data_IF_873347977525
#
_entry.id   IF_873347977525
#
_cell.length_a   1.000
_cell.length_b   1.000
_cell.length_c   1.000
_cell.angle_alpha   90.00
_cell.angle_beta   90.00
_cell.angle_gamma   90.00
#
_symmetry.space_group_name_H-M   'P 1'
#
loop_
_entity.id
_entity.type
_entity.pdbx_description
1 polymer ?
#
# COMPACT_ATOMS: atom_id res chain seq x y z
N UNK A 1 -9.52 14.05 -6.94
CA UNK A 1 -8.19 14.04 -8.14
C UNK A 1 -8.72 13.13 -9.09
N UNK A 2 -8.57 13.38 -10.27
CA UNK A 2 -8.27 11.47 -10.75
C UNK A 2 -6.72 11.17 -10.67
N UNK A 3 -7.23 9.69 -10.29
CA UNK A 3 -5.61 9.07 -9.92
C UNK A 3 -5.85 7.54 -11.41
N UNK A 4 -4.92 7.67 -11.75
CA UNK A 4 -4.88 6.07 -12.93
C UNK A 4 -5.23 5.23 -12.44
N UNK A 5 -5.89 3.41 -12.92
CA UNK A 5 -5.83 2.21 -12.31
C UNK A 5 -4.60 2.05 -11.49
N UNK A 6 -4.75 1.28 -10.62
CA UNK A 6 -4.34 0.62 -9.04
C UNK A 6 -3.33 -0.35 -9.98
N UNK A 7 -4.11 -0.64 -11.12
CA UNK A 7 -3.21 -1.65 -11.73
C UNK A 7 -2.59 -1.38 -13.01
N UNK A 8 -1.37 -2.09 -13.71
CA UNK A 8 -0.64 -1.32 -14.78
C UNK A 8 0.28 -0.30 -14.73
N UNK A 9 0.59 0.40 -13.68
CA UNK A 9 1.51 1.33 -13.61
C UNK A 9 2.59 1.42 -13.55
N UNK A 10 3.36 1.49 -14.75
CA UNK A 10 5.12 1.29 -14.35
C UNK A 10 5.76 2.23 -13.30
N UNK A 11 6.65 1.89 -12.51
CA UNK A 11 7.59 2.39 -11.62
C UNK A 11 8.44 3.26 -12.10
N UNK A 12 8.51 4.72 -11.12
CA UNK A 12 8.73 5.48 -10.96
C UNK A 12 8.88 5.95 -9.71
N UNK A 13 10.00 6.03 -9.39
CA UNK A 13 10.29 6.49 -7.67
C UNK A 13 10.03 7.59 -7.39
N UNK A 14 9.34 7.79 -6.27
CA UNK A 14 9.07 9.24 -5.77
C UNK A 14 7.83 10.10 -6.88
N UNK A 15 7.55 8.93 -7.86
CA UNK A 15 6.58 9.57 -8.64
C UNK A 15 5.14 8.57 -8.72
N UNK A 16 5.71 7.31 -9.72
CA UNK A 16 4.81 6.14 -9.69
C UNK A 16 5.29 5.16 -8.89
N UNK A 17 5.39 5.02 -7.63
CA UNK A 17 5.77 3.80 -6.64
C UNK A 17 4.45 3.21 -5.51
N UNK A 18 5.29 2.77 -4.70
CA UNK A 18 4.62 1.78 -3.67
C UNK A 18 4.02 2.74 -2.85
N UNK A 19 4.50 4.26 -2.43
CA UNK A 19 3.63 4.99 -1.55
C UNK A 19 2.79 5.59 -2.44
N UNK A 20 2.94 6.18 -3.85
CA UNK A 20 1.90 6.78 -4.76
C UNK A 20 0.93 6.18 -4.97
N UNK A 21 0.80 4.65 -4.81
CA UNK A 21 0.14 3.69 -5.09
C UNK A 21 -0.41 3.07 -3.78
N UNK A 22 -0.19 3.58 -2.94
CA UNK A 22 -1.19 3.77 -1.36
C UNK A 22 -1.43 4.55 -0.71
N UNK A 23 -1.07 5.56 -1.52
CA UNK A 23 -2.51 7.05 -1.63
C UNK A 23 -3.20 7.39 -2.63
N UNK A 24 -2.97 6.61 -3.94
CA UNK A 24 -4.08 6.91 -4.50
C UNK A 24 -4.99 5.67 -3.92
N UNK A 25 -4.88 4.64 -3.87
CA UNK A 25 -5.70 3.40 -2.81
C UNK A 25 -6.89 4.26 -2.56
N UNK A 26 -5.74 5.03 -1.00
CA UNK A 26 -6.89 5.94 0.23
C UNK A 26 -7.50 6.94 -0.40
N UNK A 27 -7.05 7.49 -1.27
CA UNK A 27 -7.86 8.80 -2.38
C UNK A 27 -9.29 7.95 -2.65
N UNK A 28 -9.31 7.17 -3.39
CA UNK A 28 -10.39 6.17 -4.09
C UNK A 28 -11.26 5.75 -2.59
N UNK A 29 -10.47 5.36 -1.35
CA UNK A 29 -11.20 5.08 -0.33
C UNK A 29 -11.79 6.66 0.82
N UNK A 30 -11.40 7.72 -0.16
CA UNK A 30 -12.02 8.87 0.48
C UNK A 30 -11.28 9.42 1.83
N UNK A 31 -10.22 8.87 1.47
CA UNK A 31 -9.03 9.67 2.65
C UNK A 31 -7.42 10.20 2.00
N UNK A 32 -7.48 11.35 2.29
CA UNK A 32 -6.67 12.15 1.60
C UNK A 32 -5.30 12.18 2.14
N UNK A 33 -4.38 11.28 1.51
CA UNK A 33 -2.71 11.02 2.53
C UNK A 33 -1.99 12.33 2.04
N UNK A 34 -0.78 12.44 2.66
CA UNK A 34 -0.06 13.83 2.55
C UNK A 34 0.91 13.15 1.58
N UNK A 35 1.67 13.66 0.92
CA UNK A 35 3.14 13.54 0.02
C UNK A 35 4.18 13.32 0.79
N UNK A 36 5.19 12.36 0.67
CA UNK A 36 6.45 12.57 1.39
C UNK A 36 7.29 12.30 0.76
N UNK A 37 8.13 13.67 0.65
CA UNK A 37 9.80 13.71 0.08
C UNK A 37 10.32 12.06 0.46
N UNK A 38 10.82 11.32 -0.83
CA UNK A 38 11.22 9.93 -0.28
C UNK A 38 12.62 9.77 -1.36
N UNK A 39 13.47 10.55 -0.34
CA UNK A 39 15.00 10.01 -1.15
C UNK A 39 15.40 8.84 -1.69
N UNK A 40 15.67 8.23 -3.15
CA UNK A 40 16.66 7.13 -3.20
C UNK A 40 17.06 6.41 -1.83
N UNK A 41 16.78 5.45 -1.71
CA UNK A 41 17.20 4.58 -0.69
C UNK A 41 17.60 4.72 0.61
N UNK A 42 16.44 5.96 1.06
CA UNK A 42 16.48 6.64 2.30
C UNK A 42 16.53 4.89 3.70
N UNK A 43 15.96 3.96 3.19
CA UNK A 43 16.16 2.52 4.00
C UNK A 43 17.59 2.40 4.47
N UNK A 44 18.75 2.79 3.68
CA UNK A 44 20.03 2.43 3.99
C UNK A 44 20.35 3.45 5.30
N UNK A 45 20.08 4.76 4.97
CA UNK A 45 20.21 5.30 6.07
C UNK A 45 19.72 5.24 7.99
N UNK A 46 19.07 4.13 8.03
CA UNK A 46 18.23 3.59 9.07
C UNK A 46 16.84 5.14 9.34
N UNK A 47 16.72 5.66 8.49
CA UNK A 47 14.80 5.90 8.20
C UNK A 47 14.18 5.16 8.48
N UNK A 48 13.17 5.81 9.10
CA UNK A 48 11.89 5.00 9.09
C UNK A 48 10.65 5.38 8.43
N UNK A 49 10.30 5.84 7.06
CA UNK A 49 9.69 6.80 6.66
C UNK A 49 8.27 6.18 6.93
N UNK A 50 7.82 4.55 7.05
CA UNK A 50 6.46 4.30 7.14
C UNK A 50 6.40 4.68 8.28
N UNK A 51 7.03 4.07 9.27
CA UNK A 51 6.36 3.76 10.81
C UNK A 51 6.75 5.38 11.52
N UNK A 52 7.48 6.18 11.20
CA UNK A 52 7.09 7.62 11.76
C UNK A 52 6.21 8.33 11.29
N UNK A 53 5.47 7.92 10.05
CA UNK A 53 4.57 9.41 9.04
C UNK A 53 3.04 7.84 9.29
N UNK A 54 2.89 7.09 9.50
CA UNK A 54 1.90 6.33 9.65
C UNK A 54 0.85 6.67 10.96
N UNK A 55 1.63 6.52 11.86
CA UNK A 55 0.95 6.88 13.49
C UNK A 55 0.88 8.48 13.44
N UNK A 56 1.80 9.38 12.82
CA UNK A 56 1.33 11.10 12.83
C UNK A 56 0.34 10.95 11.50
N UNK A 57 -0.29 10.38 10.93
CA UNK A 57 -1.13 10.04 10.23
C UNK A 57 -2.46 9.87 10.10
N UNK A 58 -2.27 9.38 11.40
CA UNK A 58 -3.70 8.63 11.86
C UNK A 58 -3.82 7.59 11.85
N UNK A 59 -2.86 6.52 11.19
CA UNK A 59 -3.02 5.04 11.28
C UNK A 59 -2.87 4.49 13.13
N UNK A 60 -3.00 3.34 13.30
CA UNK A 60 -2.85 2.78 14.28
C UNK A 60 -2.25 1.30 13.85
N UNK A 61 -1.76 0.25 14.77
CA UNK A 61 -1.61 -0.70 14.56
C UNK A 61 -2.63 -1.88 14.88
N UNK A 62 -2.83 -2.94 14.00
CA UNK A 62 -3.36 -3.96 13.61
C UNK A 62 -2.87 -5.26 13.93
N UNK A 63 -3.56 -6.22 14.52
CA UNK A 63 -3.45 -7.49 14.67
C UNK A 63 -3.29 -8.57 13.63
N UNK A 64 -2.52 -9.40 13.06
CA UNK A 64 -3.06 -10.10 11.82
C UNK A 64 -4.08 -10.90 11.97
N UNK A 65 -4.58 -10.96 12.61
CA UNK A 65 -5.78 -12.16 12.75
C UNK A 65 -7.08 -11.30 12.32
N UNK A 66 -6.82 -9.72 12.41
CA UNK A 66 -7.82 -9.22 12.63
C UNK A 66 -8.03 -7.66 11.19
N UNK A 67 -6.73 -8.23 10.47
CA UNK A 67 -6.79 -7.91 9.30
C UNK A 67 -7.62 -7.40 8.22
N UNK A 68 -8.26 -6.73 7.55
CA UNK A 68 -9.11 -6.06 6.55
C UNK A 68 -8.69 -5.80 5.39
N UNK A 69 -9.75 -5.67 4.41
CA UNK A 69 -9.51 -5.09 2.94
C UNK A 69 -8.93 -3.64 3.36
N UNK A 70 -8.34 -3.07 2.89
CA UNK A 70 -7.67 -1.60 2.68
C UNK A 70 -6.75 -1.89 4.04
N UNK A 71 -6.50 -2.39 4.86
CA UNK A 71 -5.28 -2.40 5.64
C UNK A 71 -4.20 -2.14 4.88
N UNK A 72 -2.74 -1.53 5.63
CA UNK A 72 -2.01 -1.13 5.33
C UNK A 72 -1.03 -2.15 5.35
N UNK A 73 -0.24 -2.96 4.90
CA UNK A 73 0.92 -4.05 4.99
C UNK A 73 2.35 -3.27 4.42
N UNK A 74 2.84 -3.26 5.63
CA UNK A 74 4.22 -2.48 5.85
C UNK A 74 5.19 -3.91 5.99
N UNK A 75 6.10 -3.67 4.63
CA UNK A 75 7.13 -5.04 4.29
C UNK A 75 8.27 -4.86 4.19
N UNK A 76 9.48 -5.66 4.71
CA UNK A 76 11.19 -5.02 4.46
C UNK A 76 11.32 -5.99 3.31
N UNK A 77 12.17 -5.24 2.10
CA UNK A 77 12.33 -5.61 0.82
C UNK A 77 13.38 -5.44 0.35
N UNK A 78 13.90 -7.15 0.70
CA UNK A 78 15.84 -6.14 0.15
C UNK A 78 16.16 -5.19 1.39
N UNK A 79 16.02 -5.56 2.29
CA UNK A 79 16.51 -4.54 3.48
C UNK A 79 15.73 -4.91 5.10
N UNK A 80 16.49 -5.26 6.12
CA UNK A 80 15.53 -4.82 7.47
C UNK A 80 14.84 -4.03 7.94
N UNK A 81 14.94 -2.93 7.09
CA UNK A 81 14.45 -1.13 7.04
C UNK A 81 13.29 -1.64 6.25
N UNK A 82 11.53 -1.41 7.28
CA UNK A 82 10.91 -1.31 6.35
C UNK A 82 10.66 -0.66 5.27
N UNK A 83 10.48 -0.65 3.99
CA UNK A 83 10.27 0.24 2.97
C UNK A 83 9.52 -0.08 1.84
N UNK A 84 8.63 -1.23 2.32
CA UNK A 84 7.56 -0.95 1.19
C UNK A 84 5.94 -1.09 1.70
N UNK A 85 5.13 -0.28 1.19
CA UNK A 85 3.77 -0.14 1.54
C UNK A 85 2.97 -1.39 0.55
N UNK A 86 1.96 -2.23 0.74
CA UNK A 86 1.35 -2.36 0.00
C UNK A 86 -0.15 -2.41 0.79
N UNK A 87 -1.60 -2.69 0.24
CA UNK A 87 -2.73 -2.84 0.52
C UNK A 87 -3.43 -3.91 0.89
N UNK A 88 -3.71 -4.73 1.96
CA UNK A 88 -4.62 -6.09 1.63
C UNK A 88 -5.68 -5.93 0.97
N UNK A 89 -6.41 -6.91 -0.11
CA UNK A 89 -7.26 -6.98 -0.43
C UNK A 89 -8.39 -7.82 -0.39
N UNK A 90 -8.31 -8.06 0.97
CA UNK A 90 -8.85 -9.44 1.35
C UNK A 90 -8.99 -10.54 0.64
N UNK A 91 -9.51 -11.74 0.84
CA UNK A 91 -9.18 -13.47 0.01
C UNK A 91 -7.66 -13.57 -0.07
N UNK A 92 -6.98 -13.40 0.49
CA UNK A 92 -5.70 -13.83 1.05
C UNK A 92 -4.83 -12.91 -0.32
N UNK A 93 -5.05 -11.23 -1.01
CA UNK A 93 -4.27 -10.56 -1.89
C UNK A 93 -4.24 -9.42 -1.73
N UNK A 94 -3.04 -9.12 -1.79
CA UNK A 94 -2.60 -7.84 -1.85
C UNK A 94 -2.57 -6.86 -3.46
N UNK A 95 -2.29 -5.61 -3.16
CA UNK A 95 -2.08 -4.71 -3.84
C UNK A 95 -0.70 -4.37 -4.00
N UNK A 96 0.04 -4.33 -4.65
CA UNK A 96 1.22 -3.65 -4.25
C UNK A 96 2.17 -2.83 -6.02
N UNK A 97 3.30 -2.28 -5.82
CA UNK A 97 4.04 -1.84 -6.72
C UNK A 97 5.47 -1.86 -6.17
N UNK A 98 6.10 -3.06 -6.67
CA UNK A 98 7.96 -3.31 -6.61
C UNK A 98 8.76 -3.00 -7.77
N UNK A 99 10.12 -2.33 -7.89
CA UNK A 99 10.47 -1.96 -8.88
C UNK A 99 10.71 -3.06 -10.13
N UNK A 100 10.61 -2.50 -11.58
CA UNK A 100 11.08 -3.27 -12.42
C UNK A 100 9.54 -4.09 -12.74
N UNK A 101 8.23 -3.66 -12.23
CA UNK A 101 7.14 -4.45 -12.30
C UNK A 101 5.96 -3.83 -12.11
N UNK A 102 4.97 -3.82 -13.59
CA UNK A 102 4.03 -2.95 -13.05
C UNK A 102 3.00 -3.55 -12.13
N UNK A 103 2.45 -2.15 -11.75
CA UNK A 103 1.48 -2.47 -10.14
C UNK A 103 0.38 -3.49 -10.68
N UNK A 104 0.21 -4.19 -8.98
CA UNK A 104 -0.83 -5.49 -9.47
C UNK A 104 -1.55 -5.79 -7.99
N UNK A 105 -2.26 -6.58 -8.57
CA UNK A 105 -2.99 -7.41 -7.36
C UNK A 105 -2.26 -8.69 -7.78
N UNK A 106 -1.78 -9.28 -6.17
CA UNK A 106 -1.45 -10.96 -6.43
C UNK A 106 -1.69 -11.02 -5.10
N UNK A 107 -1.41 -12.83 -4.84
CA UNK A 107 -1.54 -13.54 -3.65
C UNK A 107 -1.07 -13.12 -2.50
N UNK A 108 -1.24 -13.00 -1.28
CA UNK A 108 -0.73 -12.55 0.14
C UNK A 108 -0.27 -14.23 0.42
N UNK A 109 0.55 -14.72 -0.45
CA UNK A 109 1.47 -15.82 0.43
C UNK A 109 2.29 -15.62 1.13
N UNK A 110 2.62 -16.71 1.98
CA UNK A 110 3.65 -17.21 2.91
C UNK A 110 5.37 -15.97 2.63
N UNK A 111 5.42 -16.00 1.72
CA UNK A 111 6.46 -15.42 1.10
C UNK A 111 6.51 -13.57 1.58
N UNK A 112 5.08 -12.98 1.53
CA UNK A 112 4.76 -11.68 1.80
C UNK A 112 4.76 -11.73 2.97
N UNK A 113 4.19 -12.31 3.55
CA UNK A 113 3.55 -12.84 5.38
C UNK A 113 5.08 -12.54 5.87
N UNK A 114 5.95 -13.18 5.44
CA UNK A 114 7.40 -13.09 6.60
C UNK A 114 7.94 -12.17 6.31
N UNK A 115 7.57 -11.02 5.09
CA UNK A 115 8.21 -9.95 4.35
C UNK A 115 7.22 -8.59 5.37
N UNK A 116 6.19 -8.98 6.54
CA UNK A 116 5.09 -8.24 6.72
C UNK A 116 5.53 -7.82 8.14
N UNK A 117 6.64 -6.47 8.24
CA UNK A 117 6.84 -6.21 9.47
C UNK A 117 5.78 -6.06 10.13
N UNK A 118 4.01 -5.23 9.75
CA UNK A 118 3.92 -4.64 10.91
C UNK A 118 2.34 -4.61 9.44
N UNK A 119 0.97 -4.29 9.74
CA UNK A 119 -0.21 -4.08 9.50
C UNK A 119 -0.80 -2.58 10.38
N UNK A 120 -1.33 -1.51 9.72
CA UNK A 120 -1.80 -0.69 9.85
C UNK A 120 -3.18 0.08 9.43
N UNK A 121 -4.61 -0.05 10.05
CA UNK A 121 -5.23 0.69 9.81
C UNK A 121 -5.70 2.56 10.06
N UNK A 122 -5.96 2.99 9.26
CA UNK A 122 -6.72 4.69 9.09
C UNK A 122 -7.74 4.28 10.52
N UNK A 123 -7.64 6.08 11.22
CA UNK A 123 -8.57 5.71 12.52
C UNK A 123 -9.72 6.33 11.45
N UNK A 124 -10.44 6.97 10.50
CA UNK A 124 -11.31 7.14 9.34
C UNK A 124 -11.77 5.62 8.67
N UNK A 125 -11.03 4.57 8.79
CA UNK A 125 -11.21 3.32 7.86
C UNK A 125 -12.48 2.92 8.40
N UNK A 126 -13.75 2.36 7.53
CA UNK A 126 -15.01 2.11 7.20
C UNK A 126 -15.12 1.07 6.56
N UNK A 127 -15.55 -0.02 6.64
CA UNK A 127 -15.82 -1.04 5.53
C UNK A 127 -16.33 -0.72 4.10
N UNK A 128 -17.23 0.46 3.93
CA UNK A 128 -17.28 1.02 2.68
C UNK A 128 -16.52 1.30 1.86
N UNK A 129 -15.43 1.77 2.81
CA UNK A 129 -14.34 2.49 2.38
C UNK A 129 -13.34 1.80 1.41
N UNK A 130 -13.32 0.49 1.12
CA UNK A 130 -12.52 -0.28 0.67
C UNK A 130 -13.78 -0.65 -0.91
N UNK A 131 -14.76 0.11 -0.95
CA UNK A 131 -15.75 -0.25 -2.27
C UNK A 131 -15.38 0.66 -3.12
N UNK A 132 -14.49 1.51 -2.89
CA UNK A 132 -13.88 2.67 -4.58
C UNK A 132 -12.25 1.89 -4.93
N UNK A 133 -11.66 1.33 -4.07
CA UNK A 133 -10.61 0.13 -4.65
C UNK A 133 -11.06 -0.90 -5.10
N UNK A 134 -12.12 -1.41 -4.58
CA UNK A 134 -12.52 -2.50 -5.52
C UNK A 134 -12.70 -2.44 -6.93
N UNK A 135 -13.91 -1.74 -6.91
CA UNK A 135 -14.72 -0.99 -8.22
C UNK A 135 -13.34 -0.84 -8.85
N UNK A 136 -12.18 -0.38 -8.97
CA UNK A 136 -11.06 0.66 -9.59
C UNK A 136 -10.16 -0.96 -10.01
N UNK A 137 -10.18 -2.06 -8.70
CA UNK A 137 -9.27 -3.37 -9.22
C UNK A 137 -10.00 -4.02 -10.33
N UNK A 138 -11.34 -4.08 -10.07
CA UNK A 138 -12.44 -4.82 -10.97
C UNK A 138 -12.70 -4.02 -12.89
N UNK A 139 -12.62 -2.94 -12.83
CA UNK A 139 -12.45 -2.11 -14.04
C UNK A 139 -11.58 -2.43 -15.09
N UNK A 140 -10.09 -2.64 -14.19
CA UNK A 140 -9.16 -2.46 -14.88
C UNK A 140 -8.79 -4.36 -15.38
N UNK A 141 -9.61 -4.93 -14.62
CA UNK A 141 -9.68 -6.73 -14.71
C UNK A 141 -10.23 -7.00 -16.10
N UNK A 142 -11.27 -6.27 -16.28
CA UNK A 142 -12.19 -5.93 -17.49
C UNK A 142 -11.80 -5.86 -18.48
N UNK A 143 -11.12 -4.83 -18.39
CA UNK A 143 -9.98 -4.07 -19.89
C UNK A 143 -9.16 -4.80 -20.63
N UNK A 144 -8.70 -5.78 -20.03
CA UNK A 144 -7.41 -6.30 -20.28
C UNK A 144 -7.72 -7.74 -21.34
#
# INVERSE_FOLDING_TARGET
RCVPHLTGRQFEHGVTDCYTLFRDAYHLAGIDMPDFDREDDWWSQGKSLYLDHLEATGFYRVDPEDAQPGDVLICCFGSPTPNHAAIYCGNGELLHHIPEQLSKRERYTDKWQRRTHSIWRHRQWCESAFTGIYNDLESASASA
#
